data_IF_030521558160
#
_entry.id   IF_030521558160
#
_cell.length_a   1.000
_cell.length_b   1.000
_cell.length_c   1.000
_cell.angle_alpha   90.00
_cell.angle_beta   90.00
_cell.angle_gamma   90.00
#
_symmetry.space_group_name_H-M   'P 1'
#
loop_
_entity.id
_entity.type
_entity.pdbx_description
1 polymer ?
#
# COMPACT_ATOMS: atom_id res chain seq x y z
N UNK A 1 -23.68 -15.87 19.31
CA UNK A 1 -24.57 -15.17 20.15
C UNK A 1 -24.27 -14.62 21.82
N UNK A 2 -22.82 -15.17 21.78
CA UNK A 2 -22.97 -15.20 23.42
C UNK A 2 -21.89 -13.70 23.56
N UNK A 3 -21.21 -13.37 22.75
CA UNK A 3 -20.41 -12.26 23.07
C UNK A 3 -21.01 -10.91 23.43
N UNK A 4 -22.26 -10.84 23.45
CA UNK A 4 -23.22 -9.76 23.31
C UNK A 4 -23.54 -8.94 24.72
N UNK A 5 -23.24 -10.20 25.69
CA UNK A 5 -23.21 -9.57 27.01
C UNK A 5 -22.12 -9.27 28.15
N UNK A 6 -21.26 -9.31 27.58
CA UNK A 6 -19.98 -8.79 28.14
C UNK A 6 -19.69 -6.96 28.23
N UNK A 7 -20.31 -6.39 27.36
CA UNK A 7 -20.24 -5.06 26.83
C UNK A 7 -19.20 -3.92 28.11
N UNK A 8 -18.98 -4.51 29.34
CA UNK A 8 -18.18 -3.77 30.56
C UNK A 8 -17.72 -4.51 31.44
N UNK A 9 -17.33 -5.71 30.96
CA UNK A 9 -16.59 -6.52 32.67
C UNK A 9 -15.13 -6.41 32.09
N UNK A 10 -14.38 -5.77 32.61
CA UNK A 10 -12.65 -5.97 32.45
C UNK A 10 -12.40 -7.29 32.65
N UNK A 11 -12.76 -8.17 34.01
CA UNK A 11 -12.11 -9.48 33.83
C UNK A 11 -12.84 -10.70 32.97
N UNK A 12 -13.80 -9.99 32.28
CA UNK A 12 -14.20 -11.02 30.91
C UNK A 12 -12.64 -10.49 29.74
N UNK A 13 -12.68 -9.22 29.65
CA UNK A 13 -11.96 -8.69 28.59
C UNK A 13 -10.04 -9.78 28.79
N UNK A 14 -9.84 -9.54 30.07
CA UNK A 14 -8.57 -9.95 29.95
C UNK A 14 -8.36 -11.32 30.48
N UNK A 15 -9.83 -11.87 30.73
CA UNK A 15 -9.95 -13.81 30.61
C UNK A 15 -9.65 -14.22 29.15
N UNK A 16 -10.84 -13.71 27.90
CA UNK A 16 -10.30 -13.43 26.72
C UNK A 16 -8.83 -13.17 26.41
N UNK A 17 -8.40 -12.21 26.85
CA UNK A 17 -6.95 -12.06 26.81
C UNK A 17 -5.92 -13.18 26.84
N UNK A 18 -5.90 -13.71 28.15
CA UNK A 18 -5.03 -15.34 28.68
C UNK A 18 -5.70 -16.08 27.90
N UNK A 19 -6.91 -16.45 27.24
CA UNK A 19 -7.15 -17.52 26.48
C UNK A 19 -6.53 -17.65 25.36
N UNK A 20 -6.49 -16.29 24.42
CA UNK A 20 -5.90 -15.85 23.14
C UNK A 20 -4.51 -16.71 23.70
N UNK A 21 -3.54 -16.35 24.44
CA UNK A 21 -1.85 -16.35 24.08
C UNK A 21 -2.11 -17.47 24.53
N UNK A 22 -2.45 -18.60 25.89
CA UNK A 22 -2.42 -19.65 26.05
C UNK A 22 -2.93 -20.54 24.46
N UNK A 23 -3.81 -20.07 23.65
CA UNK A 23 -3.82 -20.86 22.55
C UNK A 23 -2.98 -20.59 21.17
N UNK A 24 -2.37 -19.48 21.58
CA UNK A 24 -1.09 -18.88 20.30
C UNK A 24 0.05 -19.92 20.82
N UNK A 25 0.60 -19.85 22.42
CA UNK A 25 1.67 -21.05 22.76
C UNK A 25 1.39 -22.49 22.49
N UNK A 26 0.34 -22.64 22.82
CA UNK A 26 -0.19 -23.98 22.32
C UNK A 26 -0.05 -24.28 20.82
N UNK A 27 -0.80 -23.53 20.09
CA UNK A 27 0.13 -23.60 18.39
C UNK A 27 1.27 -23.72 18.03
N UNK A 28 2.17 -22.80 18.81
CA UNK A 28 3.40 -22.61 18.56
C UNK A 28 4.17 -23.99 18.80
N UNK A 29 3.75 -24.64 19.70
CA UNK A 29 4.36 -26.15 20.26
C UNK A 29 3.97 -27.39 19.19
N UNK A 30 2.60 -26.74 18.62
CA UNK A 30 2.41 -27.74 17.44
C UNK A 30 3.00 -27.80 16.64
N UNK A 31 3.50 -26.73 16.07
CA UNK A 31 4.48 -26.09 14.66
C UNK A 31 5.49 -26.57 14.89
N UNK A 32 5.98 -26.54 16.05
CA UNK A 32 7.33 -26.96 16.49
C UNK A 32 7.87 -27.97 15.92
N UNK A 33 6.50 -29.42 16.87
CA UNK A 33 6.64 -30.32 16.55
C UNK A 33 6.64 -31.00 15.20
N UNK A 34 5.81 -30.70 14.68
CA UNK A 34 5.21 -30.88 13.09
C UNK A 34 6.40 -30.42 12.20
N UNK A 35 7.13 -29.29 12.43
CA UNK A 35 8.02 -29.42 11.66
C UNK A 35 9.53 -29.97 11.94
N UNK A 36 9.51 -30.46 12.91
CA UNK A 36 10.86 -31.40 13.54
C UNK A 36 10.59 -33.00 13.65
N UNK A 37 9.45 -33.06 13.05
CA UNK A 37 8.93 -34.61 12.55
C UNK A 37 9.00 -35.04 11.02
N UNK A 38 8.58 -33.71 10.20
CA UNK A 38 9.20 -33.56 8.51
C UNK A 38 11.07 -33.81 8.61
N UNK A 39 11.54 -33.82 8.94
CA UNK A 39 12.87 -34.64 9.04
C UNK A 39 13.42 -35.77 8.40
N UNK A 40 12.29 -36.58 8.60
CA UNK A 40 12.06 -37.93 8.45
C UNK A 40 11.56 -38.03 6.87
N UNK A 41 10.88 -37.37 6.66
CA UNK A 41 10.54 -37.39 4.50
C UNK A 41 11.31 -36.79 3.49
N UNK A 42 11.07 -37.42 2.61
CA UNK A 42 12.09 -37.32 1.29
C UNK A 42 12.25 -35.52 1.66
N UNK A 43 13.18 -35.05 1.15
CA UNK A 43 13.46 -33.63 1.35
C UNK A 43 12.36 -32.97 0.22
N UNK A 44 12.11 -33.23 -1.13
CA UNK A 44 11.32 -32.15 -1.97
C UNK A 44 9.75 -32.46 -1.20
N UNK A 45 9.67 -33.53 -0.52
CA UNK A 45 7.98 -33.66 0.22
C UNK A 45 8.16 -32.63 1.05
N UNK A 46 9.20 -32.64 2.03
CA UNK A 46 9.59 -31.76 3.12
C UNK A 46 9.40 -30.56 2.83
N UNK A 47 9.99 -29.58 2.02
CA UNK A 47 9.85 -28.70 1.25
C UNK A 47 8.86 -28.16 1.32
N UNK A 48 8.07 -28.51 0.04
CA UNK A 48 6.11 -28.74 -0.08
C UNK A 48 5.31 -28.39 1.48
N UNK A 49 5.73 -28.98 2.25
CA UNK A 49 5.25 -29.35 3.37
C UNK A 49 5.31 -28.05 4.18
N UNK A 50 7.16 -27.94 4.70
CA UNK A 50 7.23 -26.80 5.30
C UNK A 50 6.66 -25.18 4.10
N UNK A 51 6.51 -25.18 3.07
CA UNK A 51 5.84 -23.87 2.89
C UNK A 51 4.81 -23.74 2.84
N UNK A 52 3.94 -25.03 2.23
CA UNK A 52 2.56 -25.18 3.13
C UNK A 52 1.75 -24.89 4.62
N UNK A 53 3.09 -25.45 5.52
CA UNK A 53 2.97 -24.62 6.81
C UNK A 53 3.05 -22.98 7.12
N UNK A 54 4.31 -22.93 6.34
CA UNK A 54 4.52 -21.26 6.41
C UNK A 54 3.36 -20.11 5.77
N UNK A 55 2.42 -20.53 4.68
CA UNK A 55 1.58 -20.08 3.83
C UNK A 55 0.44 -19.81 5.14
N UNK A 56 0.36 -21.07 5.70
CA UNK A 56 -0.81 -21.02 6.78
C UNK A 56 -0.80 -20.40 8.04
N UNK A 57 0.41 -20.00 8.36
CA UNK A 57 0.69 -19.03 9.62
C UNK A 57 0.60 -18.11 9.25
N UNK A 58 1.44 -17.48 7.96
CA UNK A 58 1.56 -16.38 7.22
C UNK A 58 -0.59 -15.77 7.17
N UNK A 59 -0.99 -16.69 6.56
CA UNK A 59 -2.40 -16.00 6.52
C UNK A 59 -3.15 -16.23 7.52
N UNK A 60 -2.71 -17.04 8.82
CA UNK A 60 -3.35 -16.66 10.32
C UNK A 60 -2.88 -15.87 11.00
N UNK A 61 -1.82 -14.91 10.89
CA UNK A 61 -0.98 -14.10 11.06
C UNK A 61 -2.10 -12.81 10.46
N UNK A 62 -1.90 -12.02 9.24
CA UNK A 62 -2.93 -11.53 8.52
C UNK A 62 -3.84 -11.51 8.60
N UNK A 63 -4.51 -12.56 8.69
CA UNK A 63 -5.82 -12.59 9.30
C UNK A 63 -6.12 -11.75 10.67
N UNK A 64 -5.48 -12.27 11.84
CA UNK A 64 -5.31 -11.86 12.85
C UNK A 64 -5.18 -10.39 13.11
N UNK A 65 -3.78 -9.75 12.17
CA UNK A 65 -3.62 -8.86 11.94
C UNK A 65 -4.79 -7.45 11.69
N UNK A 66 -5.43 -8.02 10.58
CA UNK A 66 -7.01 -7.36 10.19
C UNK A 66 -7.79 -7.67 10.92
N UNK A 67 -8.33 -8.33 11.43
CA UNK A 67 -9.41 -8.57 12.35
C UNK A 67 -8.99 -7.56 13.57
N UNK A 68 -8.13 -7.36 14.29
CA UNK A 68 -7.81 -6.31 15.53
C UNK A 68 -7.85 -4.95 14.93
N UNK A 69 -6.95 -4.69 13.60
CA UNK A 69 -7.38 -3.22 12.76
C UNK A 69 -8.88 -3.03 12.93
N UNK A 70 -9.70 -3.73 12.33
CA UNK A 70 -10.94 -3.60 12.18
C UNK A 70 -11.38 -3.51 13.50
N UNK A 71 -11.33 -4.12 14.54
CA UNK A 71 -12.07 -4.28 15.32
C UNK A 71 -11.71 -3.18 16.28
N UNK A 72 -10.25 -2.09 15.95
CA UNK A 72 -9.82 -1.36 17.06
C UNK A 72 -10.00 0.06 15.73
N UNK A 73 -10.52 0.14 14.64
CA UNK A 73 -11.26 0.99 13.93
C UNK A 73 -13.12 1.19 14.45
N UNK A 74 -13.69 0.51 14.84
CA UNK A 74 -14.63 -0.19 14.88
C UNK A 74 -15.22 0.93 16.23
N UNK A 75 -13.55 0.97 17.37
CA UNK A 75 -13.53 1.72 18.67
C UNK A 75 -13.77 3.52 18.42
N UNK A 76 -14.74 4.00 18.80
CA UNK A 76 -14.88 5.46 18.74
C UNK A 76 -13.78 6.12 19.44
N UNK A 77 -12.44 5.48 20.19
CA UNK A 77 -11.68 6.26 20.67
C UNK A 77 -10.40 6.16 20.28
N UNK A 78 -9.68 7.55 20.44
CA UNK A 78 -8.68 8.11 19.68
C UNK A 78 -7.24 7.37 20.37
N UNK A 79 -7.69 6.89 21.30
CA UNK A 79 -6.22 6.13 21.77
C UNK A 79 -5.67 4.79 21.08
N UNK A 80 -6.33 4.39 19.94
CA UNK A 80 -6.35 3.33 18.91
C UNK A 80 -5.17 4.24 18.14
N UNK A 81 -5.32 5.42 17.74
CA UNK A 81 -4.50 5.87 16.54
C UNK A 81 -3.15 5.90 16.76
N UNK A 82 -2.53 5.99 17.99
CA UNK A 82 -1.22 5.59 17.32
C UNK A 82 -0.88 4.09 17.36
N UNK A 83 -1.62 3.47 18.02
CA UNK A 83 -1.59 1.91 17.63
C UNK A 83 -1.94 1.73 15.99
N UNK A 84 -2.71 2.02 15.19
CA UNK A 84 -3.44 2.28 13.96
C UNK A 84 -2.43 3.07 12.79
N UNK A 85 -1.61 3.88 13.76
CA UNK A 85 -0.34 4.18 12.44
C UNK A 85 0.66 3.28 13.07
N UNK A 86 1.13 2.94 13.81
CA UNK A 86 2.10 2.26 13.70
C UNK A 86 1.84 0.93 12.77
N UNK A 87 1.06 0.55 12.75
CA UNK A 87 0.11 -0.70 11.95
C UNK A 87 0.12 -0.53 10.27
N UNK A 88 0.08 1.04 10.01
CA UNK A 88 0.69 1.48 9.09
C UNK A 88 1.89 1.51 8.30
N UNK A 89 2.71 1.63 9.03
CA UNK A 89 4.20 2.46 9.11
C UNK A 89 4.86 0.82 9.24
N UNK A 90 4.61 -0.46 9.91
CA UNK A 90 5.36 -1.59 9.64
C UNK A 90 5.46 -2.51 8.22
N UNK A 91 6.47 -2.22 8.08
CA UNK A 91 6.69 -3.12 6.36
C UNK A 91 6.73 -4.36 6.72
N UNK A 92 6.66 -5.10 8.14
CA UNK A 92 6.56 -6.89 7.95
C UNK A 92 4.89 -7.03 8.06
N UNK A 93 4.44 -6.16 8.66
CA UNK A 93 2.79 -6.19 8.26
C UNK A 93 2.20 -6.75 7.00
N UNK A 94 1.31 -7.56 7.03
CA UNK A 94 0.52 -7.41 5.58
C UNK A 94 -0.15 -6.06 4.64
N UNK A 95 0.16 -5.81 4.06
CA UNK A 95 -0.21 -4.56 3.05
C UNK A 95 -1.46 -4.20 3.32
N UNK A 96 -2.39 -5.12 2.79
CA UNK A 96 -3.72 -5.23 3.01
C UNK A 96 -4.16 -4.91 4.54
N UNK A 97 -3.73 -5.18 5.65
CA UNK A 97 -3.78 -4.73 6.86
C UNK A 97 -3.72 -3.41 6.79
N UNK A 98 -2.02 -2.51 6.66
CA UNK A 98 -1.64 -1.26 6.59
C UNK A 98 -2.43 -0.29 5.64
N UNK A 99 -3.25 -1.18 4.23
CA UNK A 99 -3.93 -0.26 3.73
C UNK A 99 -5.27 0.37 4.59
N UNK A 100 -6.32 -0.72 5.44
CA UNK A 100 -7.22 -0.76 6.43
C UNK A 100 -7.11 -0.01 7.61
N UNK A 101 -6.00 0.22 8.12
CA UNK A 101 -5.33 1.02 8.82
C UNK A 101 -5.13 2.41 8.51
N UNK A 102 -5.15 2.50 7.58
CA UNK A 102 -4.94 3.97 6.71
C UNK A 102 -6.29 4.79 6.16
N UNK A 103 -7.24 3.59 5.69
CA UNK A 103 -8.47 4.15 5.68
C UNK A 103 -9.43 4.31 6.89
N UNK A 104 -9.19 3.40 7.93
CA UNK A 104 -10.12 3.87 9.17
C UNK A 104 -8.80 5.43 9.99
N UNK A 105 -8.01 5.66 9.80
CA UNK A 105 -7.25 6.57 9.99
C UNK A 105 -7.75 7.86 9.53
N UNK A 106 -7.60 7.59 7.91
CA UNK A 106 -8.28 9.13 7.55
C UNK A 106 -9.63 8.97 7.74
N UNK A 107 -10.75 8.60 8.43
CA UNK A 107 -12.01 8.66 8.78
C UNK A 107 -12.18 8.85 10.29
N UNK A 108 -11.16 8.49 10.52
CA UNK A 108 -11.02 8.94 12.27
C UNK A 108 -10.57 10.78 12.49
N UNK A 109 -9.16 10.90 12.40
CA UNK A 109 -8.88 12.31 12.13
C UNK A 109 -7.79 12.65 11.17
N UNK A 110 -8.28 12.99 9.58
CA UNK A 110 -7.74 13.79 8.68
C UNK A 110 -6.31 14.40 9.18
N UNK A 111 -6.33 15.69 9.58
CA UNK A 111 -5.51 16.57 10.28
C UNK A 111 -4.20 16.05 10.66
N UNK A 112 -4.38 15.27 11.47
CA UNK A 112 -3.35 14.54 12.44
C UNK A 112 -2.27 13.59 12.21
N UNK A 113 -2.84 12.66 10.89
CA UNK A 113 -2.22 11.60 10.34
C UNK A 113 -1.26 11.84 8.53
N UNK A 114 -1.62 13.11 8.46
CA UNK A 114 -0.89 13.67 6.91
C UNK A 114 0.71 12.87 7.41
N UNK A 115 1.30 13.32 8.35
CA UNK A 115 2.64 13.36 8.36
C UNK A 115 3.35 11.77 8.20
N UNK A 116 2.48 11.30 8.63
CA UNK A 116 2.23 9.00 8.71
C UNK A 116 1.87 9.23 6.93
N UNK A 117 1.27 9.94 6.48
CA UNK A 117 0.66 9.25 5.06
C UNK A 117 1.98 9.70 4.23
N UNK A 118 2.31 10.89 4.40
CA UNK A 118 3.29 11.48 3.44
C UNK A 118 4.94 10.15 3.79
N UNK A 119 4.92 10.23 5.21
CA UNK A 119 6.24 9.16 5.00
C UNK A 119 6.31 7.91 4.46
N UNK A 120 4.43 7.42 4.35
CA UNK A 120 4.50 5.70 3.88
C UNK A 120 4.03 6.12 1.73
N UNK A 121 4.06 7.54 1.77
CA UNK A 121 3.75 7.54 0.18
C UNK A 121 5.57 7.59 0.01
N UNK A 122 6.33 7.77 0.65
CA UNK A 122 8.02 7.88 0.07
C UNK A 122 9.01 6.48 0.70
N UNK A 123 8.50 5.74 0.93
CA UNK A 123 8.93 4.71 0.91
C UNK A 123 8.42 3.39 -0.03
N UNK A 124 9.32 3.33 -0.91
CA UNK A 124 9.25 2.10 -1.96
C UNK A 124 9.62 1.09 -1.47
N UNK A 125 10.88 1.26 -0.49
CA UNK A 125 12.09 -0.06 0.22
C UNK A 125 10.91 -0.96 0.58
N UNK A 126 9.88 -0.73 0.98
CA UNK A 126 9.15 -1.87 2.02
C UNK A 126 8.79 -3.48 1.88
N UNK A 127 8.79 -3.70 0.42
CA UNK A 127 9.12 -4.53 -0.25
C UNK A 127 10.11 -5.06 -0.94
N UNK A 128 11.55 -3.95 -1.07
CA UNK A 128 12.56 -4.53 -1.75
C UNK A 128 13.62 -5.37 -1.11
N UNK A 129 13.60 -5.34 0.10
CA UNK A 129 14.58 -6.51 0.78
C UNK A 129 14.00 -8.04 0.67
N UNK A 130 12.93 -8.10 0.60
CA UNK A 130 12.24 -9.52 0.21
C UNK A 130 12.54 -9.76 -1.26
N UNK A 131 12.54 -8.90 -1.85
CA UNK A 131 12.60 -8.82 -3.21
C UNK A 131 14.01 -9.21 -3.57
N UNK A 132 15.41 -8.81 -3.01
CA UNK A 132 16.43 -9.07 -3.24
C UNK A 132 16.58 -10.91 -2.26
N UNK A 133 16.05 -10.96 -1.49
CA UNK A 133 16.79 -12.41 -0.88
C UNK A 133 15.93 -13.12 -1.70
N UNK A 134 14.53 -13.28 -2.36
CA UNK A 134 13.89 -13.84 -3.14
C UNK A 134 14.73 -14.50 -4.34
N UNK A 135 15.13 -13.20 -5.11
CA UNK A 135 15.96 -13.29 -6.12
C UNK A 135 17.15 -13.83 -6.20
N UNK A 136 17.86 -13.52 -4.84
CA UNK A 136 19.14 -14.15 -4.73
C UNK A 136 18.93 -15.98 -4.35
N UNK A 137 18.11 -15.78 -3.78
CA UNK A 137 18.00 -17.62 -3.41
C UNK A 137 17.25 -18.13 -4.82
N UNK A 138 16.73 -17.64 -5.84
CA UNK A 138 16.21 -18.57 -7.02
C UNK A 138 17.26 -18.65 -8.16
N UNK A 139 18.05 -17.93 -7.42
CA UNK A 139 19.13 -18.83 -8.94
C UNK A 139 19.87 -19.71 -8.27
N UNK A 140 19.46 -21.19 -9.12
CA UNK A 140 19.80 -22.83 -9.41
C UNK A 140 18.74 -23.38 -8.84
N UNK A 141 17.24 -22.86 -8.52
CA UNK A 141 16.11 -24.09 -8.24
C UNK A 141 15.66 -24.40 -9.65
N UNK A 142 15.91 -25.91 -9.53
CA UNK A 142 15.08 -26.50 -11.30
C UNK A 142 13.45 -26.94 -10.62
N UNK A 143 13.06 -26.70 -9.53
CA UNK A 143 11.94 -26.92 -9.43
C UNK A 143 10.25 -26.30 -9.39
N UNK A 144 9.75 -26.33 -10.67
CA UNK A 144 8.75 -25.42 -11.20
C UNK A 144 8.02 -24.82 -9.98
N UNK A 145 7.51 -25.78 -9.54
CA UNK A 145 6.51 -25.33 -8.73
C UNK A 145 6.89 -24.80 -7.55
N UNK A 146 7.90 -24.33 -7.35
CA UNK A 146 8.40 -23.74 -5.98
C UNK A 146 8.72 -22.45 -6.74
N UNK A 147 8.99 -22.26 -7.60
CA UNK A 147 9.18 -21.00 -8.65
C UNK A 147 7.58 -20.25 -9.03
N UNK A 148 6.65 -21.06 -8.67
CA UNK A 148 5.21 -20.21 -9.38
C UNK A 148 4.52 -19.87 -8.00
N UNK A 149 4.86 -20.95 -6.73
CA UNK A 149 4.57 -20.27 -5.46
C UNK A 149 5.28 -18.87 -5.08
N UNK A 150 6.41 -19.08 -5.17
CA UNK A 150 7.16 -17.82 -5.03
C UNK A 150 6.70 -16.73 -6.15
N UNK A 151 6.28 -16.22 -7.44
CA UNK A 151 6.16 -15.76 -7.96
C UNK A 151 4.76 -15.18 -7.96
N UNK A 152 3.83 -16.26 -7.02
CA UNK A 152 2.53 -15.78 -7.32
C UNK A 152 2.49 -14.68 -5.23
N UNK A 153 3.27 -14.89 -4.20
CA UNK A 153 3.62 -14.53 -4.05
C UNK A 153 4.43 -12.97 -4.23
N UNK A 154 5.65 -12.88 -4.84
CA UNK A 154 5.31 -11.71 -5.68
C UNK A 154 4.74 -10.64 -6.06
N UNK A 155 3.92 -11.02 -7.08
CA UNK A 155 2.07 -10.71 -7.89
C UNK A 155 1.70 -10.08 -6.53
N UNK A 156 1.77 -10.66 -5.90
CA UNK A 156 0.36 -10.21 -4.60
C UNK A 156 0.93 -9.49 -4.15
N UNK A 157 2.26 -9.30 -3.33
CA UNK A 157 2.84 -8.15 -2.94
C UNK A 157 2.86 -6.89 -3.50
N UNK A 158 3.17 -7.21 -5.47
CA UNK A 158 2.95 -5.60 -5.95
C UNK A 158 1.57 -5.13 -6.00
N UNK A 159 0.21 -5.80 -6.16
CA UNK A 159 -0.64 -5.79 -6.21
C UNK A 159 -1.49 -4.94 -4.88
N UNK A 160 -1.11 -5.71 -4.08
CA UNK A 160 -1.76 -5.31 -2.34
C UNK A 160 -0.69 -4.05 -2.44
N UNK A 161 0.65 -3.72 -2.47
CA UNK A 161 1.37 -2.26 -2.58
C UNK A 161 -0.11 -1.26 -3.21
N UNK A 162 0.65 -1.36 -4.73
CA UNK A 162 -0.45 -0.33 -5.55
C UNK A 162 -1.85 0.14 -4.45
N UNK A 163 -2.22 -1.58 -3.81
CA UNK A 163 -4.17 -1.16 -3.52
C UNK A 163 -3.56 0.27 -2.06
N UNK A 164 -2.75 -0.02 -1.70
CA UNK A 164 -2.47 0.64 -0.41
C UNK A 164 -2.76 2.29 -0.62
N UNK A 165 -1.09 2.31 -1.97
CA UNK A 165 -1.37 3.67 -2.63
C UNK A 165 -2.32 4.31 -2.73
N UNK A 166 -3.59 3.46 -3.83
CA UNK A 166 -4.28 3.79 -4.32
C UNK A 166 -5.67 4.39 -3.13
N UNK A 167 -5.66 3.24 -1.99
CA UNK A 167 -6.36 3.97 -0.88
C UNK A 167 -5.98 5.25 -0.53
N UNK A 168 -4.56 5.53 0.39
CA UNK A 168 -3.94 6.40 0.69
C UNK A 168 -4.31 7.80 -0.41
N UNK A 169 -4.40 7.76 -1.49
CA UNK A 169 -4.47 8.89 -2.34
C UNK A 169 -5.94 9.33 -2.52
N UNK A 170 -7.27 7.84 -2.07
CA UNK A 170 -8.32 8.38 -1.95
C UNK A 170 -8.58 9.16 -1.03
N UNK A 171 -7.98 9.21 0.47
CA UNK A 171 -8.10 9.37 1.61
C UNK A 171 -7.70 10.82 1.69
N UNK A 172 -6.58 11.05 0.63
CA UNK A 172 -5.61 12.43 0.80
C UNK A 172 -5.88 13.41 0.29
N UNK A 173 -7.26 13.47 -0.81
CA UNK A 173 -7.55 14.29 -1.50
C UNK A 173 -8.26 15.81 -0.75
N UNK A 174 -8.67 15.02 0.45
CA UNK A 174 -9.12 16.18 2.00
C UNK A 174 -8.21 16.76 2.87
N UNK A 175 -6.96 16.83 2.55
CA UNK A 175 -5.84 16.79 3.61
C UNK A 175 -4.86 17.98 2.58
N UNK A 176 -4.84 18.97 3.03
CA UNK A 176 -4.20 20.42 3.21
C UNK A 176 -2.71 20.34 3.52
N UNK A 177 -1.91 19.19 3.71
CA UNK A 177 -0.87 19.09 4.43
C UNK A 177 0.21 19.09 3.32
N UNK A 178 1.57 20.35 3.73
CA UNK A 178 2.72 20.48 2.21
C UNK A 178 3.59 19.58 2.10
N UNK A 179 3.63 18.32 3.11
CA UNK A 179 4.24 17.16 2.87
C UNK A 179 3.95 16.42 2.39
N UNK A 180 2.50 15.98 2.69
CA UNK A 180 1.71 15.15 1.56
C UNK A 180 1.59 15.66 0.48
N UNK A 181 1.34 16.98 -0.46
CA UNK A 181 1.62 17.12 -1.36
C UNK A 181 2.86 17.54 -2.04
N UNK A 182 3.71 17.02 -1.27
CA UNK A 182 5.17 17.04 -1.97
C UNK A 182 5.17 15.45 -2.62
N UNK A 183 5.26 14.52 -1.67
CA UNK A 183 4.67 13.22 -1.94
C UNK A 183 4.08 13.07 -3.03
N UNK A 184 2.64 13.48 -3.03
CA UNK A 184 2.12 13.06 -4.26
C UNK A 184 2.32 14.01 -5.58
N UNK A 185 3.25 14.96 -5.69
CA UNK A 185 3.77 15.33 -6.71
C UNK A 185 4.93 14.77 -7.17
N UNK A 186 5.81 13.95 -6.43
CA UNK A 186 6.47 13.17 -6.75
C UNK A 186 5.79 11.52 -7.38
N UNK A 187 4.54 11.33 -7.11
CA UNK A 187 4.37 9.68 -7.09
C UNK A 187 3.93 10.12 -8.89
N UNK A 188 3.05 11.70 -8.81
CA UNK A 188 2.55 12.23 -10.64
C UNK A 188 3.75 12.04 -11.27
N UNK A 189 5.12 12.58 -11.20
CA UNK A 189 6.08 12.46 -12.10
C UNK A 189 7.22 11.32 -12.17
N UNK A 190 7.16 10.84 -11.16
CA UNK A 190 7.58 9.24 -11.07
C UNK A 190 7.17 8.16 -12.36
N UNK A 191 8.34 7.78 -13.26
CA UNK A 191 7.67 6.53 -14.22
C UNK A 191 8.15 5.25 -13.55
N UNK A 192 7.87 5.29 -12.28
CA UNK A 192 8.33 3.84 -11.43
C UNK A 192 6.83 3.64 -10.88
N UNK A 193 5.53 4.27 -10.86
CA UNK A 193 4.53 3.92 -10.69
C UNK A 193 3.43 3.68 -11.56
N UNK A 194 2.74 2.92 -11.66
CA UNK A 194 1.38 2.50 -12.88
C UNK A 194 1.25 3.39 -13.24
N UNK A 195 0.43 3.84 -14.50
CA UNK A 195 -0.46 4.58 -14.95
C UNK A 195 -1.38 5.27 -14.58
N UNK A 196 -2.11 4.42 -14.06
CA UNK A 196 -3.97 4.25 -12.79
C UNK A 196 -3.62 5.40 -11.48
N UNK A 197 -2.41 4.89 -10.89
CA UNK A 197 -1.59 5.43 -9.89
C UNK A 197 -1.27 6.68 -9.87
N UNK A 198 -0.66 7.53 -11.01
CA UNK A 198 0.06 8.53 -11.75
C UNK A 198 -1.13 8.96 -12.09
N UNK A 199 -2.11 8.65 -12.59
CA UNK A 199 -3.73 9.29 -12.95
C UNK A 199 -4.64 9.97 -11.93
N UNK A 200 -4.53 8.97 -10.79
CA UNK A 200 -5.11 9.23 -9.63
C UNK A 200 -4.23 10.83 -8.89
N UNK A 201 -2.75 10.41 -8.69
CA UNK A 201 -2.39 11.46 -8.08
C UNK A 201 -2.38 12.56 -8.43
N UNK A 202 -2.54 12.86 -9.74
CA UNK A 202 -2.86 14.39 -10.43
C UNK A 202 -4.27 14.78 -10.51
N UNK A 203 -5.19 13.73 -10.38
CA UNK A 203 -6.55 14.53 -9.95
C UNK A 203 -6.56 14.36 -8.68
N UNK A 204 -5.86 14.21 -7.48
CA UNK A 204 -5.69 14.07 -6.44
C UNK A 204 -5.03 15.86 -6.20
N UNK A 205 -4.11 16.10 -6.96
CA UNK A 205 -3.34 16.87 -6.99
C UNK A 205 -3.89 18.08 -7.25
N UNK A 206 -5.51 18.54 -7.71
CA UNK A 206 -6.43 19.42 -8.27
C UNK A 206 -7.19 19.94 -7.06
N UNK A 207 -7.46 18.80 -5.44
CA UNK A 207 -7.85 19.17 -4.61
C UNK A 207 -7.54 20.48 -3.63
N UNK A 208 -6.02 20.25 -3.52
CA UNK A 208 -5.36 21.19 -3.00
C UNK A 208 -5.77 22.80 -3.77
N UNK A 209 -6.42 22.81 -4.36
CA UNK A 209 -6.34 24.18 -4.78
C UNK A 209 -4.94 24.84 -5.11
N UNK A 210 -3.50 24.45 -5.26
CA UNK A 210 -2.75 25.75 -5.53
C UNK A 210 -2.33 25.30 -6.77
N UNK A 211 -2.45 26.64 -7.83
CA UNK A 211 -1.76 26.60 -8.93
C UNK A 211 -0.72 26.66 -9.39
N UNK A 212 0.41 26.81 -8.45
CA UNK A 212 1.97 26.15 -8.28
C UNK A 212 2.48 25.17 -8.31
N UNK A 213 1.33 24.02 -8.99
CA UNK A 213 1.29 22.53 -8.92
C UNK A 213 1.74 22.41 -10.84
N UNK A 214 1.00 23.18 -11.17
CA UNK A 214 0.60 23.55 -12.97
C UNK A 214 2.27 23.97 -13.41
N UNK A 215 2.97 23.99 -12.72
CA UNK A 215 4.71 24.50 -12.96
C UNK A 215 5.73 23.19 -13.36
N UNK A 216 5.25 22.67 -12.48
CA UNK A 216 5.78 20.76 -12.64
C UNK A 216 5.01 20.27 -13.72
N UNK A 217 3.58 19.69 -13.76
CA UNK A 217 2.91 19.09 -14.73
C UNK A 217 2.45 19.65 -16.03
N UNK A 218 2.70 20.71 -16.21
CA UNK A 218 2.44 20.82 -17.60
C UNK A 218 3.62 20.71 -18.57
N UNK A 219 4.55 20.94 -18.16
CA UNK A 219 6.32 20.48 -18.75
C UNK A 219 6.01 18.76 -19.37
N UNK A 220 5.20 18.15 -18.40
CA UNK A 220 5.11 16.89 -18.60
C UNK A 220 4.37 16.45 -20.19
N UNK A 221 3.31 16.91 -20.47
CA UNK A 221 3.19 17.21 -21.81
C UNK A 221 3.95 18.00 -23.14
N UNK A 222 5.06 18.05 -22.89
CA UNK A 222 6.13 18.37 -23.75
C UNK A 222 7.02 16.54 -24.46
N UNK A 223 6.48 15.56 -23.79
CA UNK A 223 6.85 14.50 -23.92
C UNK A 223 5.75 13.22 -24.42
N UNK A 224 5.46 13.23 -25.93
CA UNK A 224 4.51 12.14 -26.63
C UNK A 224 4.12 11.28 -25.54
N UNK A 225 5.02 10.35 -24.77
CA UNK A 225 5.18 9.26 -23.93
C UNK A 225 3.44 9.78 -22.58
N UNK A 226 4.27 10.90 -22.14
CA UNK A 226 2.73 11.32 -21.18
C UNK A 226 1.75 11.83 -21.51
N UNK A 227 1.08 11.60 -22.82
CA UNK A 227 -0.17 12.20 -23.37
C UNK A 227 -1.20 11.52 -22.49
N UNK A 228 -0.98 10.53 -21.83
CA UNK A 228 -1.66 9.46 -21.47
C UNK A 228 -2.08 10.18 -20.29
N UNK A 229 -1.54 11.24 -19.33
CA UNK A 229 -2.13 12.15 -18.68
C UNK A 229 -2.75 13.41 -19.26
N UNK A 230 -2.39 13.70 -20.28
CA UNK A 230 -3.47 14.75 -20.80
C UNK A 230 -5.03 15.26 -20.53
N UNK A 231 -5.79 14.34 -20.23
CA UNK A 231 -7.20 14.39 -19.77
C UNK A 231 -7.00 14.95 -18.14
N UNK A 232 -5.92 14.26 -17.63
CA UNK A 232 -6.34 14.46 -16.28
C UNK A 232 -5.40 16.17 -15.72
N UNK A 233 -4.37 16.17 -16.54
CA UNK A 233 -3.29 17.58 -16.20
C UNK A 233 -4.46 18.71 -16.83
N UNK A 234 -5.14 18.50 -17.80
CA UNK A 234 -5.93 19.68 -18.43
C UNK A 234 -7.26 19.86 -17.43
N UNK A 235 -8.11 18.58 -16.97
CA UNK A 235 -9.13 18.53 -16.05
C UNK A 235 -8.69 19.63 -14.87
N UNK A 236 -7.24 19.64 -14.49
CA UNK A 236 -6.54 20.19 -13.05
C UNK A 236 -6.70 21.55 -13.29
N UNK A 237 -5.76 22.22 -14.40
CA UNK A 237 -6.19 23.32 -15.05
C UNK A 237 -7.77 24.06 -15.12
N UNK A 238 -8.72 23.17 -15.63
CA UNK A 238 -9.70 24.52 -15.14
C UNK A 238 -10.29 23.77 -13.59
N UNK A 239 -10.24 22.87 -13.05
CA UNK A 239 -10.25 23.18 -11.90
C UNK A 239 -10.13 23.81 -10.65
N UNK A 240 -8.68 24.45 -10.98
CA UNK A 240 -7.94 25.50 -10.59
C UNK A 240 -8.37 26.99 -11.65
N UNK A 241 -9.47 27.11 -12.62
CA UNK A 241 -9.69 28.20 -13.09
C UNK A 241 -8.38 29.13 -13.51
N UNK A 242 -7.52 28.02 -14.30
CA UNK A 242 -6.02 28.76 -14.70
C UNK A 242 -5.87 28.49 -16.19
N UNK A 243 -6.85 28.28 -16.78
CA UNK A 243 -7.38 27.74 -18.31
C UNK A 243 -6.89 29.01 -19.33
N UNK A 244 -7.05 30.15 -18.95
CA UNK A 244 -7.00 31.37 -19.77
C UNK A 244 -5.05 31.51 -19.95
N UNK A 245 -5.26 31.44 -18.88
CA UNK A 245 -3.68 31.54 -18.30
C UNK A 245 -2.49 30.88 -19.37
N UNK A 246 -2.87 29.21 -19.14
CA UNK A 246 -1.94 28.33 -19.11
C UNK A 246 -2.64 27.62 -20.93
N UNK A 247 -3.43 28.62 -21.55
CA UNK A 247 -4.42 28.07 -22.60
C UNK A 247 -3.04 28.07 -23.66
N UNK A 248 -1.91 29.06 -24.00
CA UNK A 248 -1.40 28.82 -24.79
C UNK A 248 -0.21 28.08 -24.77
N UNK A 249 0.89 27.97 -23.40
CA UNK A 249 1.75 27.22 -22.84
C UNK A 249 1.25 25.67 -23.42
N UNK A 250 0.00 24.96 -22.54
CA UNK A 250 -0.96 23.88 -23.19
C UNK A 250 -0.87 23.48 -24.80
N UNK A 251 -1.07 24.32 -25.52
CA UNK A 251 -1.21 24.51 -27.04
C UNK A 251 0.62 23.88 -27.54
N UNK A 252 1.31 25.12 -27.03
CA UNK A 252 2.85 24.99 -27.18
C UNK A 252 3.42 23.33 -27.36
N UNK A 253 3.47 23.08 -25.64
CA UNK A 253 3.87 21.76 -25.36
C UNK A 253 2.98 20.54 -25.88
N UNK A 254 1.82 20.62 -26.78
CA UNK A 254 0.86 19.85 -27.23
C UNK A 254 1.82 19.95 -28.85
N UNK A 255 1.93 21.04 -29.55
CA UNK A 255 2.43 21.47 -30.84
C UNK A 255 4.08 20.18 -30.50
N UNK A 256 4.95 20.71 -29.41
CA UNK A 256 6.58 19.97 -29.52
C UNK A 256 5.93 18.65 -29.67
N UNK A 257 5.56 18.23 -28.62
CA UNK A 257 5.16 16.62 -28.49
C UNK A 257 4.85 16.06 -30.01
N UNK A 258 4.21 16.40 -30.64
CA UNK A 258 3.33 16.25 -31.91
C UNK A 258 4.36 15.78 -33.15
N UNK A 259 5.52 16.73 -32.65
CA UNK A 259 6.54 16.96 -33.79
C UNK A 259 8.09 16.39 -33.63
N UNK A 260 7.92 16.07 -32.04
CA UNK A 260 8.88 15.15 -31.87
C UNK A 260 8.55 13.68 -32.73
N UNK A 261 7.60 13.18 -32.94
CA UNK A 261 7.72 12.11 -33.89
C UNK A 261 8.06 12.00 -34.95
N UNK A 262 7.95 13.17 -35.57
CA UNK A 262 8.74 13.55 -37.11
C UNK A 262 10.34 12.96 -37.39
N UNK A 263 11.24 13.87 -36.03
CA UNK A 263 12.37 13.36 -36.28
C UNK A 263 13.15 11.93 -35.52
N UNK A 264 12.40 11.17 -35.66
CA UNK A 264 12.34 9.57 -35.29
C UNK A 264 12.05 8.44 -35.92
N UNK A 265 10.76 8.63 -36.87
CA UNK A 265 10.49 8.44 -37.99
C UNK A 265 11.01 8.25 -39.34
#
# INVERSE_FOLDING_TARGET
>A
KMLGMFKENPKAADALVRSMHKMEDKTNEIHISLIKNLRRVRTKDQILALLDLYEVAKSNMSRTERLLTESMGAIGNDQVIPILTQVARDPKINIGVRNQAVEILGKKKPDDVAVAFAELLGDPNTNLEVREFALNTMKGVKEENLVLALLNTYNMGKTEYYSLLNTMLDALGEFDDPQVKKAVIEIAHSDDYPIDIRKKAINNLAEFNDPSILNGLLPMLENKDNYIYYDNIINMVYKLGEEKKNAESVRRMAFKAHFSKKEYD
#
